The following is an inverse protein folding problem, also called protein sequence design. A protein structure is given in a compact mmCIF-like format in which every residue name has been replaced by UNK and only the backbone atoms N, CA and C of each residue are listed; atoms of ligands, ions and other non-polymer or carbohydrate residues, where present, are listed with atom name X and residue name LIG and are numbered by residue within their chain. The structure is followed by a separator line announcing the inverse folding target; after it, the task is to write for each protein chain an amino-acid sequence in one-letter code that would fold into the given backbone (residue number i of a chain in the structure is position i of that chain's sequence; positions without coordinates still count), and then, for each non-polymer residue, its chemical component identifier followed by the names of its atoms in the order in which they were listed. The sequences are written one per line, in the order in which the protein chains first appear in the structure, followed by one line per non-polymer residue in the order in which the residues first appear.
data_IF_774762552375
#
_entry.id   IF_774762552375
#
_cell.length_a   1.000
_cell.length_b   1.000
_cell.length_c   1.000
_cell.angle_alpha   90.00
_cell.angle_beta   90.00
_cell.angle_gamma   90.00
#
_symmetry.space_group_name_H-M   'P 1'
#
loop_
_entity.id
_entity.type
_entity.pdbx_description
1 polymer ?
#
# COMPACT_ATOMS: atom_id res chain seq x y z
N UNK A 1 5.11 30.33 -22.54
CA UNK A 1 5.94 29.62 -22.81
C UNK A 1 5.91 29.45 -21.68
N UNK A 2 6.17 28.08 -21.26
CA UNK A 2 5.98 27.32 -20.10
C UNK A 2 7.77 26.60 -20.39
N UNK A 3 8.43 27.80 -19.55
CA UNK A 3 10.03 26.90 -19.86
C UNK A 3 10.26 26.22 -18.74
N UNK A 4 10.44 24.96 -19.10
CA UNK A 4 11.03 24.02 -18.59
C UNK A 4 12.28 24.12 -17.96
N UNK A 5 12.61 24.64 -16.77
CA UNK A 5 14.39 25.19 -16.71
C UNK A 5 15.04 23.48 -16.33
N UNK A 6 16.58 23.31 -17.09
CA UNK A 6 16.74 22.59 -17.46
C UNK A 6 17.52 21.95 -15.56
N UNK A 7 17.29 22.57 -14.71
CA UNK A 7 17.97 22.14 -13.56
C UNK A 7 16.34 21.98 -12.18
N UNK A 8 16.24 20.25 -11.76
CA UNK A 8 15.69 20.40 -10.96
C UNK A 8 15.81 20.81 -9.99
N UNK A 9 15.00 21.05 -9.30
CA UNK A 9 15.22 21.64 -7.44
C UNK A 9 16.13 21.32 -6.82
N UNK A 10 17.13 22.39 -6.47
CA UNK A 10 18.90 21.48 -5.64
C UNK A 10 18.19 20.58 -4.11
N UNK A 11 19.38 19.72 -4.31
CA UNK A 11 18.92 18.98 -3.14
C UNK A 11 18.49 19.32 -1.52
N UNK A 12 19.17 20.68 -1.50
CA UNK A 12 18.84 21.40 -0.46
C UNK A 12 17.31 22.78 -0.43
N UNK A 13 17.15 22.57 -1.25
CA UNK A 13 15.33 23.16 -1.76
C UNK A 13 14.61 21.95 -1.51
N UNK A 14 14.75 21.05 -1.68
CA UNK A 14 14.14 19.38 -1.77
C UNK A 14 13.90 19.19 -0.23
N UNK A 15 14.84 19.52 0.35
CA UNK A 15 15.15 19.10 2.06
C UNK A 15 14.09 19.98 2.71
N UNK A 16 14.25 21.74 2.64
CA UNK A 16 13.33 22.40 2.80
C UNK A 16 11.89 21.73 2.57
N UNK A 17 11.21 21.45 1.76
CA UNK A 17 9.80 21.14 1.52
C UNK A 17 9.55 19.42 1.85
N UNK A 18 10.53 18.47 2.73
CA UNK A 18 10.72 17.61 3.35
C UNK A 18 10.35 18.03 5.06
N UNK A 19 9.03 17.65 5.59
CA UNK A 19 8.40 17.16 6.93
C UNK A 19 9.00 16.15 7.50
N UNK A 20 9.47 16.23 8.78
CA UNK A 20 9.87 15.10 9.23
C UNK A 20 8.60 14.09 9.70
N UNK A 21 8.77 12.70 9.27
CA UNK A 21 7.92 11.87 9.17
C UNK A 21 7.74 12.12 10.98
N UNK A 22 6.19 12.19 11.33
CA UNK A 22 6.30 12.23 13.42
C UNK A 22 6.71 10.90 13.73
N UNK A 23 7.49 11.11 14.59
CA UNK A 23 7.75 9.51 15.75
C UNK A 23 6.82 8.26 15.44
N UNK A 24 6.83 7.48 15.58
CA UNK A 24 5.89 6.04 15.53
C UNK A 24 5.16 6.00 16.31
N UNK A 25 3.43 7.18 16.31
CA UNK A 25 2.53 6.88 16.66
C UNK A 25 2.16 5.59 17.24
N UNK A 26 1.47 5.29 18.85
CA UNK A 26 0.97 4.02 19.06
C UNK A 26 -0.17 3.74 18.32
N UNK A 27 -0.53 2.40 17.57
CA UNK A 27 -1.81 1.75 16.89
C UNK A 27 -2.69 2.84 17.93
N UNK A 28 -3.75 2.68 16.70
CA UNK A 28 -4.88 3.10 17.23
C UNK A 28 -5.89 2.54 18.07
N UNK A 29 -5.52 0.87 18.12
CA UNK A 29 -6.05 -0.04 19.18
C UNK A 29 -5.39 0.13 20.60
N UNK A 30 -4.35 0.50 20.88
CA UNK A 30 -3.07 0.86 21.68
C UNK A 30 -3.97 2.22 22.64
N UNK A 31 -4.39 3.38 21.80
CA UNK A 31 -4.10 4.59 22.14
C UNK A 31 -5.65 4.88 22.92
N UNK A 32 -5.17 5.60 24.15
CA UNK A 32 -6.29 5.50 25.61
C UNK A 32 -7.37 6.58 24.89
N UNK A 33 -6.98 7.59 24.19
CA UNK A 33 -7.86 8.95 23.80
C UNK A 33 -8.15 8.53 22.26
N UNK A 34 -9.35 8.73 22.22
CA UNK A 34 -10.65 9.07 20.63
C UNK A 34 -9.89 10.29 20.00
N UNK A 35 -9.63 11.34 20.47
CA UNK A 35 -8.94 12.70 19.89
C UNK A 35 -7.20 12.66 20.04
N UNK A 36 -6.97 11.51 20.27
CA UNK A 36 -5.26 11.57 20.24
C UNK A 36 -4.66 10.49 18.84
N UNK A 37 -3.56 11.34 18.05
CA UNK A 37 -2.89 10.83 17.01
C UNK A 37 -2.36 9.54 17.40
N UNK A 38 -2.77 8.98 16.43
CA UNK A 38 -1.92 7.52 16.36
C UNK A 38 -1.81 6.40 14.74
N UNK A 39 -1.55 5.50 14.53
CA UNK A 39 -1.48 4.91 13.50
C UNK A 39 -2.17 3.47 13.03
N UNK A 40 -3.04 3.60 12.29
CA UNK A 40 -3.90 2.54 11.72
C UNK A 40 -3.72 1.65 10.58
N UNK A 41 -3.92 0.27 10.85
CA UNK A 41 -3.82 -0.44 9.81
C UNK A 41 -4.60 -1.29 9.39
N UNK A 42 -4.49 -1.22 7.80
CA UNK A 42 -5.96 -1.90 7.37
C UNK A 42 -5.25 -3.17 6.22
N UNK A 43 -5.90 -4.31 6.78
CA UNK A 43 -5.44 -5.35 5.86
C UNK A 43 -6.79 -5.70 4.72
N UNK A 44 -5.92 -5.38 3.57
CA UNK A 44 -7.28 -5.63 2.05
C UNK A 44 -5.99 -6.79 1.79
N UNK A 45 -7.45 -8.35 1.52
CA UNK A 45 -6.93 -9.15 0.46
C UNK A 45 -7.96 -9.37 -0.70
N UNK A 46 -7.51 -9.74 -1.68
CA UNK A 46 -8.50 -10.05 -3.04
C UNK A 46 -7.33 -11.72 -3.25
N UNK A 47 -9.09 -12.44 -3.02
CA UNK A 47 -8.52 -13.37 -3.05
C UNK A 47 -8.98 -14.32 -4.12
N UNK A 48 -8.94 -13.23 -5.67
CA UNK A 48 -9.15 -13.82 -7.09
C UNK A 48 -7.98 -13.13 -7.44
N UNK A 49 -6.93 -12.74 -6.97
CA UNK A 49 -5.80 -11.97 -7.87
C UNK A 49 -4.87 -13.27 -9.14
N UNK A 50 -5.17 -12.46 -10.20
CA UNK A 50 -4.46 -13.17 -11.09
C UNK A 50 -2.87 -13.50 -11.13
N UNK A 51 -2.49 -14.15 -10.54
CA UNK A 51 -1.18 -14.80 -9.92
C UNK A 51 -0.13 -15.27 -11.31
N UNK A 52 -0.77 -15.97 -12.27
CA UNK A 52 -0.18 -16.65 -13.15
C UNK A 52 -1.15 -17.75 -14.14
N UNK A 53 -0.50 -18.32 -15.22
CA UNK A 53 -1.17 -18.77 -16.28
C UNK A 53 -1.21 -20.11 -15.56
N UNK A 54 -2.29 -20.83 -15.85
CA UNK A 54 -2.54 -22.20 -16.01
C UNK A 54 -2.20 -23.00 -17.43
N UNK A 55 -1.19 -23.80 -17.24
CA UNK A 55 -0.72 -24.83 -18.40
C UNK A 55 -1.66 -26.12 -18.36
N UNK A 56 -2.26 -26.74 -19.67
CA UNK A 56 -2.76 -27.90 -19.72
C UNK A 56 -1.53 -28.54 -20.49
N UNK A 57 -1.76 -30.02 -20.50
CA UNK A 57 -1.03 -31.06 -21.21
C UNK A 57 -2.00 -31.49 -22.82
N UNK A 58 -1.78 -31.19 -23.79
CA UNK A 58 -2.68 -32.29 -24.94
C UNK A 58 -2.35 -33.82 -24.39
N UNK A 59 -2.72 -34.64 -25.57
CA UNK A 59 -2.88 -35.51 -25.78
C UNK A 59 -1.28 -35.79 -26.39
N UNK A 60 -1.08 -35.28 -27.06
CA UNK A 60 0.27 -35.52 -28.14
C UNK A 60 1.74 -34.74 -26.99
N UNK A 61 1.42 -34.28 -25.87
CA UNK A 61 2.61 -33.94 -25.19
C UNK A 61 2.80 -32.77 -24.96
N UNK A 62 2.17 -31.78 -26.10
CA UNK A 62 2.45 -30.12 -25.87
C UNK A 62 1.86 -29.56 -25.12
N UNK A 63 2.29 -28.56 -24.54
CA UNK A 63 1.93 -28.01 -23.16
C UNK A 63 1.08 -26.87 -24.02
N UNK A 64 -0.27 -26.17 -23.32
CA UNK A 64 -1.17 -25.48 -23.79
C UNK A 64 -1.84 -24.52 -22.53
N UNK A 65 -2.20 -23.27 -23.23
CA UNK A 65 -2.66 -22.37 -22.43
C UNK A 65 -4.17 -22.44 -21.86
N UNK A 66 -4.68 -22.88 -20.68
CA UNK A 66 -5.63 -23.31 -20.51
C UNK A 66 -6.72 -22.15 -19.60
N UNK A 67 -6.48 -21.89 -18.96
CA UNK A 67 -6.71 -20.63 -17.92
C UNK A 67 -5.67 -20.04 -17.20
N UNK A 68 -6.28 -19.42 -16.32
CA UNK A 68 -5.48 -18.48 -14.98
C UNK A 68 -5.63 -19.10 -13.88
N UNK A 69 -4.32 -18.84 -13.32
CA UNK A 69 -3.98 -19.42 -11.64
C UNK A 69 -4.84 -18.34 -10.69
N UNK A 70 -5.57 -18.21 -10.19
CA UNK A 70 -6.25 -17.42 -9.11
C UNK A 70 -5.79 -17.27 -7.85
N UNK A 71 -4.82 -16.51 -7.19
CA UNK A 71 -4.51 -16.81 -5.88
C UNK A 71 -4.89 -15.74 -5.04
N UNK A 72 -4.42 -15.46 -3.23
CA UNK A 72 -4.78 -14.77 -2.17
C UNK A 72 -4.24 -13.66 -2.98
N UNK A 73 -3.68 -12.18 -2.47
CA UNK A 73 -3.17 -11.73 -2.22
C UNK A 73 -3.22 -10.29 -1.47
N UNK A 74 -2.86 -10.05 0.14
CA UNK A 74 -3.21 -9.46 0.24
C UNK A 74 -2.03 -8.00 0.82
N UNK A 75 -2.63 -7.09 0.92
CA UNK A 75 -1.69 -6.21 1.52
C UNK A 75 -2.21 -5.17 2.74
N UNK A 76 -1.54 -4.90 3.55
CA UNK A 76 -1.41 -3.88 5.16
C UNK A 76 -0.71 -2.50 4.34
N UNK A 77 -1.96 -1.55 4.56
CA UNK A 77 -1.76 -0.40 4.67
C UNK A 77 -1.32 0.12 6.33
N UNK A 78 -0.49 0.94 6.27
CA UNK A 78 -0.61 1.86 7.82
C UNK A 78 -0.48 3.49 7.24
N UNK A 79 -1.07 3.85 7.99
CA UNK A 79 -1.63 4.73 8.00
C UNK A 79 -1.63 6.02 9.09
N UNK A 80 -1.00 7.19 8.57
CA UNK A 80 -0.90 8.23 10.01
C UNK A 80 -2.78 8.79 10.06
N UNK A 81 -3.15 8.68 11.25
CA UNK A 81 -4.41 9.31 11.48
C UNK A 81 -4.60 10.63 12.63
N UNK A 82 -5.10 11.77 12.59
CA UNK A 82 -4.55 13.09 13.66
C UNK A 82 -5.78 12.51 15.14
N UNK A 83 -6.36 11.63 14.73
CA UNK A 83 -7.22 11.50 15.70
C UNK A 83 -8.20 9.77 15.32
N UNK A 84 -7.92 9.01 16.38
CA UNK A 84 -8.58 7.45 16.67
C UNK A 84 -9.91 7.53 15.96
N UNK A 85 -11.07 7.96 16.35
CA UNK A 85 -12.20 8.03 15.59
C UNK A 85 -11.94 7.61 13.97
N UNK A 86 -11.07 8.66 13.27
CA UNK A 86 -10.67 8.44 11.96
C UNK A 86 -10.41 6.35 11.13
N UNK A 87 -10.46 6.04 12.55
CA UNK A 87 -9.36 4.62 12.51
C UNK A 87 -10.59 3.56 12.30
N UNK A 88 -11.50 3.41 10.84
CA UNK A 88 -12.51 2.72 11.45
C UNK A 88 -12.12 1.57 10.89
N UNK A 89 -11.19 0.64 10.72
CA UNK A 89 -10.65 -0.41 10.21
C UNK A 89 -9.78 -1.24 11.53
N UNK A 90 -9.72 -0.51 12.09
CA UNK A 90 -8.37 -0.98 13.28
C UNK A 90 -8.85 -1.55 14.19
N UNK A 91 -9.52 -2.54 14.46
CA UNK A 91 -10.27 -3.92 15.35
C UNK A 91 -9.28 -4.20 15.95
#
# INVERSE_FOLDING_TARGET
MLYCFPGGPSKSALLLAVHESPVPNPRCREAKGLWSPCTCHLETCIGWYPCGLKYCRAKDGTSYRCGIRTCRKCHLYTYHVRQKQLCLWDE
#
